data_IF_262942245524
#
_entry.id   IF_262942245524
#
_cell.length_a   1.000
_cell.length_b   1.000
_cell.length_c   1.000
_cell.angle_alpha   90.00
_cell.angle_beta   90.00
_cell.angle_gamma   90.00
#
_symmetry.space_group_name_H-M   'P 1'
#
loop_
_entity.id
_entity.type
_entity.pdbx_description
1 polymer ?
#
# COMPACT_ATOMS: atom_id res chain seq x y z
N UNK A 1 18.88 3.72 38.20
CA UNK A 1 18.67 4.17 36.98
C UNK A 1 17.23 3.80 36.58
N UNK A 2 16.40 4.98 36.48
CA UNK A 2 14.85 4.70 36.11
C UNK A 2 14.79 4.69 34.51
N UNK A 3 14.07 3.39 34.03
CA UNK A 3 13.89 3.55 32.43
C UNK A 3 12.86 4.97 32.49
N UNK A 4 13.15 5.17 31.55
CA UNK A 4 11.98 6.04 30.79
C UNK A 4 11.18 5.52 29.52
N UNK A 5 9.85 5.02 30.24
CA UNK A 5 8.82 4.39 29.38
C UNK A 5 8.62 5.53 28.45
N UNK A 6 8.53 5.18 27.10
CA UNK A 6 8.36 5.96 26.26
C UNK A 6 6.20 5.63 25.92
N UNK A 7 5.98 6.94 26.58
CA UNK A 7 4.07 6.78 26.75
C UNK A 7 3.77 7.08 25.03
N UNK A 8 3.69 5.78 24.69
CA UNK A 8 2.86 5.63 23.20
C UNK A 8 1.62 6.90 23.23
N UNK A 9 1.95 7.97 22.19
CA UNK A 9 0.29 8.85 22.44
C UNK A 9 -0.76 8.03 21.40
N UNK A 10 -1.79 7.74 22.21
CA UNK A 10 -2.96 7.61 21.93
C UNK A 10 -3.16 8.24 20.78
N UNK A 11 -3.20 7.89 19.55
CA UNK A 11 -3.34 8.33 18.33
C UNK A 11 -5.35 8.42 18.15
N UNK A 12 -6.04 9.19 18.11
CA UNK A 12 -7.28 9.19 18.15
C UNK A 12 -8.09 8.81 16.21
N UNK A 13 -8.72 7.95 16.90
CA UNK A 13 -9.37 7.40 15.91
C UNK A 13 -10.98 8.16 15.29
N UNK A 14 -10.88 8.78 14.21
CA UNK A 14 -11.91 10.20 13.59
C UNK A 14 -13.34 9.36 13.93
N UNK A 15 -13.75 9.66 14.49
CA UNK A 15 -15.37 8.94 14.27
C UNK A 15 -16.36 10.57 13.65
N UNK A 16 -16.06 11.78 13.86
CA UNK A 16 -16.61 12.76 12.93
C UNK A 16 -16.63 12.63 11.75
N UNK A 17 -17.23 13.36 10.78
CA UNK A 17 -17.16 13.58 9.47
C UNK A 17 -16.09 14.70 9.10
N UNK A 18 -15.38 15.34 9.76
CA UNK A 18 -14.79 16.41 9.47
C UNK A 18 -13.28 15.80 9.90
N UNK A 19 -13.06 14.66 11.08
CA UNK A 19 -12.01 14.13 11.24
C UNK A 19 -11.62 13.48 10.47
N UNK A 20 -12.42 12.61 9.43
CA UNK A 20 -12.56 11.65 8.41
C UNK A 20 -11.67 12.48 7.39
N UNK A 21 -12.27 13.27 7.15
CA UNK A 21 -11.85 14.29 5.93
C UNK A 21 -10.08 14.98 5.98
N UNK A 22 -10.13 15.32 7.03
CA UNK A 22 -8.75 15.82 7.71
C UNK A 22 -7.64 14.83 7.57
N UNK A 23 -7.79 13.57 8.48
CA UNK A 23 -6.88 12.14 8.46
C UNK A 23 -7.04 12.03 6.96
N UNK A 24 -7.72 11.80 5.62
CA UNK A 24 -7.38 11.62 4.17
C UNK A 24 -6.88 12.66 4.14
N UNK A 25 -6.91 14.08 4.20
CA UNK A 25 -6.15 15.20 3.72
C UNK A 25 -4.61 15.02 3.92
N UNK A 26 -4.34 14.64 5.04
CA UNK A 26 -2.68 14.57 5.64
C UNK A 26 -2.02 13.50 4.83
N UNK A 27 -3.10 12.29 4.49
CA UNK A 27 -2.56 10.83 4.10
C UNK A 27 -2.28 11.43 2.80
N UNK A 28 -3.24 11.61 1.90
CA UNK A 28 -3.22 12.60 0.35
C UNK A 28 -1.86 13.18 0.17
N UNK A 29 -1.65 14.30 1.16
CA UNK A 29 -0.40 15.04 1.06
C UNK A 29 0.69 14.16 1.01
N UNK A 30 0.94 13.09 2.16
CA UNK A 30 1.80 12.33 2.60
C UNK A 30 2.20 11.80 1.34
N UNK A 31 1.21 11.20 0.32
CA UNK A 31 1.40 10.24 -0.61
C UNK A 31 1.74 10.85 -1.86
N UNK A 32 1.50 12.11 -2.10
CA UNK A 32 2.03 13.33 -3.06
C UNK A 32 3.57 13.39 -2.83
N UNK A 33 3.88 14.21 -1.51
CA UNK A 33 5.22 14.12 -1.46
C UNK A 33 6.09 12.56 -1.12
N UNK A 34 5.53 11.92 -1.05
CA UNK A 34 6.60 10.36 -1.19
C UNK A 34 6.28 10.19 -2.44
N UNK A 35 5.83 10.19 -3.24
CA UNK A 35 5.64 10.16 -4.65
C UNK A 35 6.92 10.87 -5.49
N UNK A 36 6.51 12.41 -5.12
CA UNK A 36 8.06 13.20 -5.85
C UNK A 36 9.24 13.50 -5.16
N UNK A 37 9.07 12.90 -3.62
CA UNK A 37 10.64 12.93 -3.12
C UNK A 37 10.97 11.79 -2.08
N UNK A 38 12.30 11.50 -1.76
CA UNK A 38 12.29 10.13 -1.23
C UNK A 38 11.81 9.69 0.16
N UNK A 39 11.41 8.86 0.51
CA UNK A 39 11.03 9.23 2.11
C UNK A 39 11.87 10.15 3.21
N UNK A 40 13.62 9.83 3.17
CA UNK A 40 14.00 10.42 3.95
C UNK A 40 13.83 11.87 3.98
N UNK A 41 13.84 12.59 2.80
CA UNK A 41 13.42 14.10 2.47
C UNK A 41 11.96 14.12 2.64
N UNK A 42 11.24 14.09 2.99
CA UNK A 42 9.82 14.40 3.25
C UNK A 42 9.72 14.84 5.21
N UNK A 43 9.46 15.76 5.64
CA UNK A 43 9.17 16.03 6.75
C UNK A 43 7.72 15.52 7.33
N UNK A 44 6.92 15.48 8.77
CA UNK A 44 5.91 15.51 9.28
C UNK A 44 5.67 16.96 9.09
N UNK A 45 6.37 18.19 9.15
CA UNK A 45 6.11 19.55 9.27
C UNK A 45 5.95 20.15 7.85
N UNK A 46 6.62 19.66 6.77
CA UNK A 46 6.47 19.72 5.12
C UNK A 46 4.47 19.22 5.05
N UNK A 47 4.32 17.93 5.14
CA UNK A 47 3.46 17.19 5.17
C UNK A 47 2.42 18.10 5.49
N UNK A 48 2.26 18.61 7.31
CA UNK A 48 1.11 19.55 7.78
C UNK A 48 0.74 20.89 6.90
N UNK A 49 2.31 21.27 6.64
CA UNK A 49 2.35 22.87 5.72
C UNK A 49 1.17 22.49 4.63
N UNK A 50 1.94 21.75 3.57
CA UNK A 50 1.36 21.28 2.38
C UNK A 50 -0.12 21.15 2.98
N UNK A 51 -0.68 20.00 3.55
CA UNK A 51 -1.97 19.98 3.76
C UNK A 51 -2.78 20.80 4.37
N UNK A 52 -2.25 22.24 4.87
CA UNK A 52 -2.69 23.25 5.13
C UNK A 52 -3.50 22.65 6.68
N UNK A 53 -2.83 22.35 7.27
CA UNK A 53 -3.07 21.51 9.33
C UNK A 53 -2.04 22.30 9.95
N UNK A 54 -2.19 22.08 11.45
CA UNK A 54 -1.20 22.28 12.16
C UNK A 54 -0.15 21.03 12.69
N UNK A 55 0.98 21.01 12.43
CA UNK A 55 1.59 19.97 13.43
C UNK A 55 0.89 19.53 14.05
N UNK A 56 0.37 19.98 15.58
CA UNK A 56 -0.50 19.38 16.35
C UNK A 56 -1.63 18.28 15.70
N UNK A 57 -2.36 19.13 14.85
CA UNK A 57 -2.94 18.03 14.18
C UNK A 57 -2.80 16.64 13.99
N UNK A 58 -1.59 17.17 12.77
CA UNK A 58 -1.31 15.96 12.47
C UNK A 58 -0.73 14.81 13.59
N UNK A 59 -0.05 15.71 14.52
CA UNK A 59 -0.01 14.48 15.53
C UNK A 59 -1.02 13.85 16.28
N UNK A 60 -2.06 14.41 15.90
CA UNK A 60 -3.15 13.75 16.87
C UNK A 60 -4.22 12.52 16.02
N UNK A 61 -3.45 12.55 15.18
CA UNK A 61 -3.85 11.53 13.81
C UNK A 61 -2.87 10.44 13.30
N UNK A 62 -1.61 10.72 13.56
CA UNK A 62 -0.60 9.86 13.20
C UNK A 62 0.75 10.00 14.04
N UNK A 63 1.22 9.31 14.92
CA UNK A 63 2.32 9.52 16.05
C UNK A 63 3.63 9.87 15.27
N UNK A 64 4.35 9.60 14.29
CA UNK A 64 5.24 9.92 13.52
C UNK A 64 4.79 9.96 11.97
N UNK A 65 5.79 9.92 10.68
CA UNK A 65 6.06 10.10 9.54
C UNK A 65 5.67 8.60 9.33
N UNK A 66 5.96 8.00 9.63
CA UNK A 66 6.24 5.99 9.47
C UNK A 66 4.99 5.29 9.65
N UNK A 67 3.73 6.07 10.85
CA UNK A 67 2.13 5.40 10.72
C UNK A 67 1.82 5.97 9.86
N UNK A 68 2.28 7.39 9.02
CA UNK A 68 1.62 7.68 7.79
C UNK A 68 1.68 6.64 6.58
N UNK A 69 3.23 6.55 6.32
CA UNK A 69 3.75 5.88 5.35
C UNK A 69 3.29 4.22 5.37
N UNK A 70 3.20 3.44 6.66
CA UNK A 70 2.70 2.51 7.02
C UNK A 70 0.93 2.11 6.80
N UNK A 71 0.43 3.25 7.10
CA UNK A 71 -0.82 2.78 6.42
C UNK A 71 -1.44 3.59 4.75
N UNK A 72 -0.05 4.37 4.42
CA UNK A 72 -0.48 4.03 2.71
C UNK A 72 -0.05 3.23 1.91
N UNK A 73 1.11 2.24 2.64
CA UNK A 73 1.34 1.14 2.06
C UNK A 73 0.09 -0.06 2.30
N UNK A 74 -0.32 0.23 3.63
CA UNK A 74 -1.54 -0.82 3.77
C UNK A 74 -2.47 -0.92 2.68
N UNK A 75 -3.22 1.10 2.39
CA UNK A 75 -4.20 0.90 1.13
C UNK A 75 -3.89 0.67 0.16
N UNK A 76 -2.43 0.84 -0.33
CA UNK A 76 -1.81 0.49 -1.31
C UNK A 76 -2.50 -0.92 -2.11
N UNK A 77 -1.97 -1.57 -0.79
CA UNK A 77 -2.26 -3.27 -1.55
C UNK A 77 -3.36 -3.96 -1.52
N UNK A 78 -4.38 -3.01 -0.13
CA UNK A 78 -5.30 -3.84 -0.43
C UNK A 78 -6.50 -3.24 -1.12
N UNK A 79 -6.20 -1.76 -1.67
CA UNK A 79 -6.82 -1.05 -3.08
C UNK A 79 -6.85 -1.97 -4.07
N UNK A 80 -5.31 -2.29 -4.06
CA UNK A 80 -5.41 -2.78 -5.57
C UNK A 80 -5.72 -4.22 -5.80
N UNK A 81 -5.73 -5.21 -4.73
CA UNK A 81 -5.84 -6.68 -5.21
C UNK A 81 -7.49 -6.43 -4.97
N UNK A 82 -8.23 -5.90 -3.97
CA UNK A 82 -9.55 -6.41 -3.98
C UNK A 82 -10.11 -5.45 -5.56
N UNK A 83 -9.91 -4.42 -5.90
CA UNK A 83 -10.53 -3.95 -7.15
C UNK A 83 -9.92 -4.55 -8.00
N UNK A 84 -9.15 -5.31 -8.35
CA UNK A 84 -9.20 -6.36 -9.65
C UNK A 84 -8.86 -7.94 -9.52
N UNK A 85 -9.12 -8.30 -8.12
CA UNK A 85 -9.77 -9.61 -8.16
C UNK A 85 -11.00 -9.65 -7.42
N UNK A 86 -12.25 -9.97 -7.97
CA UNK A 86 -13.19 -9.95 -7.51
C UNK A 86 -13.50 -11.11 -6.48
N UNK A 87 -14.52 -10.79 -5.41
CA UNK A 87 -14.92 -12.19 -4.62
C UNK A 87 -15.29 -13.40 -4.94
N UNK A 88 -16.28 -13.20 -5.88
CA UNK A 88 -16.88 -14.04 -7.06
C UNK A 88 -15.93 -14.32 -8.03
N UNK A 89 -15.39 -15.23 -8.44
CA UNK A 89 -14.77 -15.27 -9.29
C UNK A 89 -15.30 -15.82 -10.54
N UNK A 90 -16.09 -16.90 -10.17
CA UNK A 90 -17.38 -17.42 -10.77
C UNK A 90 -17.75 -17.05 -12.12
N UNK A 91 -18.19 -15.64 -12.15
CA UNK A 91 -18.68 -14.43 -13.18
C UNK A 91 -17.69 -14.51 -14.13
N UNK A 92 -16.66 -14.36 -14.10
CA UNK A 92 -15.47 -14.19 -15.07
C UNK A 92 -14.27 -15.06 -15.50
N UNK A 93 -13.73 -14.70 -16.76
CA UNK A 93 -13.30 -15.81 -17.39
C UNK A 93 -11.80 -15.11 -17.03
N UNK A 94 -10.69 -16.13 -17.08
CA UNK A 94 -9.63 -16.07 -16.63
C UNK A 94 -8.66 -14.53 -17.21
N UNK A 95 -9.30 -14.67 -18.92
CA UNK A 95 -8.82 -13.99 -19.79
C UNK A 95 -9.48 -12.50 -19.52
N UNK A 96 -10.67 -12.27 -18.91
CA UNK A 96 -11.16 -11.43 -18.18
C UNK A 96 -10.78 -10.61 -17.13
N UNK A 97 -10.32 -11.14 -16.02
CA UNK A 97 -9.76 -10.35 -14.66
C UNK A 97 -8.49 -10.48 -15.26
N UNK A 98 -7.54 -10.76 -15.97
CA UNK A 98 -5.94 -10.42 -16.78
C UNK A 98 -6.08 -9.40 -17.30
N UNK A 99 -7.41 -9.08 -18.36
CA UNK A 99 -7.90 -7.68 -19.19
C UNK A 99 -7.77 -6.76 -18.12
N UNK A 100 -8.73 -6.68 -17.32
CA UNK A 100 -8.87 -5.96 -16.04
C UNK A 100 -7.42 -5.63 -15.67
N UNK A 101 -6.88 -6.42 -14.82
CA UNK A 101 -5.24 -6.14 -14.38
C UNK A 101 -4.33 -5.15 -15.18
N UNK A 102 -4.24 -5.47 -16.69
CA UNK A 102 -3.56 -5.01 -17.51
C UNK A 102 -3.70 -3.32 -17.83
N UNK A 103 -5.15 -3.70 -17.74
CA UNK A 103 -6.14 -2.05 -17.92
C UNK A 103 -5.80 -1.21 -16.50
N UNK A 104 -6.06 -1.45 -15.45
CA UNK A 104 -5.44 -0.82 -14.13
C UNK A 104 -3.88 -0.71 -14.65
N UNK A 105 -3.27 -1.66 -14.83
CA UNK A 105 -1.67 -0.54 -14.30
C UNK A 105 -1.67 0.23 -15.79
N UNK A 106 -2.04 0.22 -17.14
CA UNK A 106 -2.04 0.88 -17.63
C UNK A 106 -2.86 2.50 -17.73
N UNK A 107 -3.82 2.29 -16.83
CA UNK A 107 -4.30 3.50 -16.46
C UNK A 107 -4.08 4.49 -15.06
N UNK A 108 -3.07 3.56 -14.35
CA UNK A 108 -2.16 3.88 -13.16
C UNK A 108 -1.14 4.92 -13.46
N UNK A 109 -0.77 5.29 -14.77
CA UNK A 109 -0.14 6.49 -14.69
C UNK A 109 -0.07 7.67 -13.50
N UNK A 110 -0.87 7.29 -12.33
CA UNK A 110 -0.46 8.31 -11.20
C UNK A 110 0.52 7.76 -10.34
N UNK A 111 0.58 8.73 -9.23
CA UNK A 111 1.08 8.89 -8.19
C UNK A 111 1.24 7.43 -7.29
N UNK A 112 0.13 6.67 -7.43
CA UNK A 112 0.45 5.26 -6.86
C UNK A 112 1.53 4.81 -7.14
N UNK A 113 1.49 4.76 -8.73
CA UNK A 113 2.83 3.74 -9.22
C UNK A 113 4.33 4.17 -9.15
N UNK A 114 4.29 5.78 -9.04
CA UNK A 114 5.75 6.13 -8.81
C UNK A 114 5.88 6.35 -7.16
N UNK A 115 4.76 5.96 -6.15
CA UNK A 115 4.92 5.42 -4.85
C UNK A 115 5.30 4.01 -4.52
N UNK A 116 4.00 3.05 -5.60
CA UNK A 116 5.13 2.10 -5.19
C UNK A 116 6.56 1.55 -5.80
N UNK A 117 7.06 2.24 -6.84
CA UNK A 117 8.38 2.37 -7.55
C UNK A 117 9.38 2.35 -6.30
N UNK A 118 8.89 3.98 -5.17
CA UNK A 118 9.79 3.69 -4.09
C UNK A 118 9.71 3.21 -3.27
N UNK A 119 8.71 2.58 -2.82
CA UNK A 119 8.25 1.42 -1.47
C UNK A 119 9.16 0.51 -1.96
N UNK A 120 8.91 -0.34 -2.96
CA UNK A 120 10.30 -0.91 -3.32
C UNK A 120 11.45 -1.30 -3.11
N UNK A 121 12.04 0.15 -3.74
CA UNK A 121 13.38 0.87 -3.73
C UNK A 121 13.81 0.90 -2.06
N UNK A 122 13.01 1.15 -1.08
CA UNK A 122 13.27 1.29 0.14
C UNK A 122 13.31 0.39 0.80
N UNK A 123 12.74 -0.83 0.07
CA UNK A 123 12.49 -2.02 0.99
C UNK A 123 13.99 -3.04 0.68
N UNK A 124 14.41 -2.25 -0.26
CA UNK A 124 15.96 -2.76 -0.41
C UNK A 124 17.06 -2.31 0.30
N UNK A 125 16.89 -0.89 0.95
CA UNK A 125 17.34 -0.16 1.76
C UNK A 125 17.96 -0.06 3.07
N UNK A 126 16.23 -0.89 3.34
CA UNK A 126 15.98 -0.55 5.02
C UNK A 126 15.53 -2.23 5.73
N UNK A 127 16.09 -3.05 6.44
CA UNK A 127 14.79 -3.87 7.14
C UNK A 127 13.83 -3.45 7.58
N UNK A 128 13.32 -2.46 8.33
CA UNK A 128 12.44 -2.16 8.92
C UNK A 128 11.37 -1.98 7.88
N UNK A 129 11.69 -1.38 6.88
CA UNK A 129 10.47 -1.25 5.61
C UNK A 129 10.26 -2.48 4.93
N UNK A 130 11.46 -3.30 4.82
CA UNK A 130 10.77 -4.77 4.13
C UNK A 130 10.27 -5.72 5.21
N UNK A 131 10.13 -5.47 6.32
CA UNK A 131 9.79 -6.53 7.16
C UNK A 131 8.17 -5.43 7.16
N UNK A 132 8.06 -4.58 6.76
CA UNK A 132 6.76 -3.62 6.87
C UNK A 132 5.99 -4.32 5.46
N UNK A 133 6.43 -4.20 4.59
CA UNK A 133 6.07 -4.64 3.27
C UNK A 133 5.66 -6.42 3.16
N UNK A 134 6.27 -6.82 3.61
CA UNK A 134 6.46 -8.86 4.21
C UNK A 134 4.95 -9.17 3.99
N UNK A 135 4.26 -8.86 4.79
CA UNK A 135 2.81 -9.18 5.30
C UNK A 135 1.79 -8.58 4.18
N UNK A 136 1.87 -7.73 3.18
CA UNK A 136 1.52 -7.79 2.12
C UNK A 136 1.80 -8.18 0.98
N UNK A 137 2.85 -8.58 0.49
CA UNK A 137 3.64 -9.06 -0.82
C UNK A 137 2.85 -10.60 -0.17
N UNK A 138 3.00 -11.34 0.94
CA UNK A 138 2.42 -12.25 1.41
C UNK A 138 1.09 -12.46 0.40
N UNK A 139 0.39 -11.58 1.64
CA UNK A 139 -1.09 -11.12 0.78
C UNK A 139 -1.68 -11.55 -0.34
N UNK A 140 -0.67 -10.09 -1.11
CA UNK A 140 -0.83 -10.07 -2.83
C UNK A 140 -1.05 -11.86 -3.27
N UNK A 141 0.33 -12.44 -2.90
CA UNK A 141 0.68 -13.32 -3.88
C UNK A 141 -0.25 -14.30 -3.66
N UNK A 142 -0.82 -14.58 -2.44
CA UNK A 142 -1.39 -16.04 -1.87
C UNK A 142 -2.94 -15.52 -2.69
N UNK A 143 -3.36 -13.86 -3.01
CA UNK A 143 -4.48 -13.45 -3.87
C UNK A 143 -4.23 -13.76 -5.43
N UNK A 144 -2.96 -14.15 -5.66
CA UNK A 144 -2.95 -14.46 -7.21
C UNK A 144 -2.64 -16.09 -7.38
N UNK A 145 -2.08 -16.83 -5.91
CA UNK A 145 -2.25 -17.88 -5.98
C UNK A 145 -3.96 -18.58 -5.98
N UNK A 146 -4.61 -18.06 -5.17
CA UNK A 146 -6.49 -18.51 -5.09
C UNK A 146 -6.79 -18.34 -6.67
N UNK A 147 -6.20 -16.91 -7.12
CA UNK A 147 -6.94 -16.93 -8.61
C UNK A 147 -6.35 -18.20 -9.50
N UNK A 148 -5.40 -18.48 -9.67
CA UNK A 148 -4.17 -19.76 -10.41
C UNK A 148 -5.37 -20.94 -9.74
N UNK A 149 -5.31 -21.23 -8.91
CA UNK A 149 -6.14 -22.29 -8.19
C UNK A 149 -7.30 -22.47 -8.74
N UNK A 150 -8.52 -21.27 -8.44
CA UNK A 150 -9.81 -21.67 -9.44
C UNK A 150 -9.64 -21.94 -10.48
N UNK A 151 -9.16 -21.21 -11.37
CA UNK A 151 -8.78 -21.40 -12.93
C UNK A 151 -7.53 -22.58 -13.68
N UNK A 152 -7.15 -23.42 -12.17
CA UNK A 152 -6.46 -24.18 -12.76
C UNK A 152 -7.08 -25.58 -13.44
N UNK A 153 -7.82 -25.94 -13.44
CA UNK A 153 -7.93 -26.86 -14.30
C UNK A 153 -8.23 -26.79 -16.18
N UNK A 154 -7.88 -25.48 -16.02
CA UNK A 154 -7.88 -24.98 -17.68
C UNK A 154 -6.24 -24.59 -17.94
N UNK A 155 -5.68 -24.26 -16.87
CA UNK A 155 -4.08 -23.96 -17.36
C UNK A 155 -3.23 -25.23 -17.07
N UNK A 156 -2.02 -24.91 -18.21
CA UNK A 156 -0.88 -25.72 -18.43
C UNK A 156 -0.13 -25.61 -16.93
N UNK A 157 -0.31 -24.82 -15.87
CA UNK A 157 0.64 -24.84 -15.24
C UNK A 157 0.79 -25.67 -13.67
N UNK A 158 2.03 -26.19 -13.97
CA UNK A 158 2.17 -27.39 -12.81
C UNK A 158 2.37 -26.86 -11.31
N UNK A 159 3.36 -25.62 -11.39
CA UNK A 159 3.72 -25.20 -9.65
C UNK A 159 3.19 -23.80 -10.12
N UNK A 160 1.35 -23.78 -9.51
CA UNK A 160 0.77 -22.75 -8.91
C UNK A 160 1.75 -21.86 -8.14
N UNK A 161 1.74 -22.10 -7.25
CA UNK A 161 3.15 -21.07 -6.14
C UNK A 161 3.89 -20.25 -6.52
N UNK A 162 4.83 -21.37 -6.92
CA UNK A 162 6.04 -20.52 -7.96
C UNK A 162 5.59 -19.88 -9.54
N UNK A 163 4.44 -19.85 -9.81
CA UNK A 163 3.75 -19.06 -10.78
C UNK A 163 2.94 -17.97 -10.49
N UNK A 164 2.59 -17.73 -8.85
CA UNK A 164 2.09 -16.42 -8.21
C UNK A 164 3.29 -15.91 -7.47
N UNK A 165 4.09 -16.08 -7.47
CA UNK A 165 5.27 -15.56 -7.03
C UNK A 165 5.85 -14.47 -8.23
N UNK A 166 5.95 -15.40 -8.93
CA UNK A 166 6.68 -14.42 -10.37
C UNK A 166 5.75 -13.76 -10.89
N UNK A 167 4.06 -13.81 -11.05
CA UNK A 167 3.18 -13.50 -11.68
C UNK A 167 3.50 -11.51 -10.90
N UNK A 168 3.56 -11.70 -9.29
CA UNK A 168 3.48 -10.70 -8.51
C UNK A 168 4.65 -10.04 -8.52
N UNK A 169 5.65 -10.84 -8.26
CA UNK A 169 7.55 -10.10 -8.76
C UNK A 169 7.55 -9.38 -10.04
N UNK A 170 6.92 -9.93 -10.79
CA UNK A 170 7.01 -9.37 -12.57
C UNK A 170 6.09 -7.77 -12.75
N UNK A 171 4.74 -7.95 -11.69
CA UNK A 171 3.96 -6.76 -11.89
C UNK A 171 4.61 -5.80 -10.94
N UNK A 172 5.57 -6.25 -9.91
CA UNK A 172 5.92 -5.07 -9.40
C UNK A 172 7.42 -4.53 -9.71
N UNK A 173 8.07 -4.94 -11.10
CA UNK A 173 9.25 -4.42 -11.58
C UNK A 173 8.61 -3.96 -12.76
N UNK A 174 7.08 -3.77 -13.07
CA UNK A 174 7.17 -2.48 -14.22
C UNK A 174 6.86 -1.21 -13.83
#
# INVERSE_FOLDING_TARGET
MKSKESKQKNTRIPKQRRSIERKKLIKNTALLLFSEKDYANVSTNEIAKTAGVSIGSLYSYYPNKKAIYDELVKDLYSNILEKIIPEDLSQFSFFEIIKKYIKFILDSHSYLTLFQKKITALSYQSDDFRELEKPYRIFATNKILSLLEFYSPNLKIKDLSTASFIIHTTVESI
#
